data_IF_414064288210
#
_entry.id   IF_414064288210
#
_cell.length_a   1.000
_cell.length_b   1.000
_cell.length_c   1.000
_cell.angle_alpha   90.00
_cell.angle_beta   90.00
_cell.angle_gamma   90.00
#
_symmetry.space_group_name_H-M   'P 1'
#
loop_
_entity.id
_entity.type
_entity.pdbx_description
1 polymer ?
#
# COMPACT_ATOMS: atom_id res chain seq x y z
N UNK A 1 -5.35 -37.53 18.70
CA UNK A 1 -5.92 -37.27 19.17
C UNK A 1 -6.45 -36.82 20.46
N UNK A 2 -6.47 -38.45 21.28
CA UNK A 2 -6.35 -37.86 23.25
C UNK A 2 -4.88 -36.94 23.54
N UNK A 3 -4.09 -37.49 22.75
CA UNK A 3 -2.78 -36.60 22.92
C UNK A 3 -2.90 -34.91 23.02
N UNK A 4 -3.29 -34.62 21.70
CA UNK A 4 -2.98 -33.21 21.45
C UNK A 4 -4.67 -32.35 22.86
N UNK A 5 -5.82 -33.51 23.39
CA UNK A 5 -6.26 -33.01 24.12
C UNK A 5 -6.08 -33.05 25.34
N UNK A 6 -4.94 -33.74 25.68
CA UNK A 6 -4.47 -33.95 27.24
C UNK A 6 -3.02 -32.72 27.10
N UNK A 7 -2.32 -32.19 26.56
CA UNK A 7 -1.57 -30.95 26.17
C UNK A 7 -2.75 -30.26 26.21
N UNK A 8 -3.83 -29.92 25.44
CA UNK A 8 -4.24 -28.53 25.54
C UNK A 8 -4.94 -28.37 27.50
N UNK A 9 -5.31 -29.33 27.91
CA UNK A 9 -5.53 -29.53 29.31
C UNK A 9 -4.66 -29.13 30.54
N UNK A 10 -3.38 -29.82 30.15
CA UNK A 10 -2.10 -29.50 30.98
C UNK A 10 -1.96 -28.31 30.94
N UNK A 11 -1.51 -27.78 29.33
CA UNK A 11 -0.81 -26.43 29.16
C UNK A 11 -1.41 -25.69 28.99
N UNK A 12 -3.10 -25.44 28.94
CA UNK A 12 -3.49 -24.25 28.60
C UNK A 12 -4.92 -23.88 29.32
N UNK A 13 -4.61 -24.72 30.44
CA UNK A 13 -5.69 -25.11 31.59
C UNK A 13 -7.15 -25.51 31.34
N UNK A 14 -7.49 -25.95 30.22
CA UNK A 14 -9.08 -26.01 29.68
C UNK A 14 -9.73 -27.44 30.20
N UNK A 15 -11.27 -27.21 29.87
CA UNK A 15 -11.59 -28.62 30.43
C UNK A 15 -11.70 -29.09 29.15
N UNK A 16 -12.29 -30.45 29.41
CA UNK A 16 -12.53 -31.67 28.63
C UNK A 16 -13.28 -31.28 27.68
N UNK A 17 -14.24 -30.85 27.81
CA UNK A 17 -15.34 -30.33 26.98
C UNK A 17 -14.72 -29.36 25.72
N UNK A 18 -13.71 -28.43 26.18
CA UNK A 18 -13.48 -27.11 25.50
C UNK A 18 -12.54 -27.86 24.73
N UNK A 19 -11.06 -28.60 25.13
CA UNK A 19 -10.23 -29.12 24.49
C UNK A 19 -10.66 -30.02 23.15
N UNK A 20 -11.86 -30.78 23.68
CA UNK A 20 -12.09 -31.59 22.53
C UNK A 20 -12.86 -31.06 21.37
N UNK A 21 -13.15 -29.56 21.62
CA UNK A 21 -14.31 -28.74 20.81
C UNK A 21 -13.20 -28.43 20.06
N UNK A 22 -11.76 -27.57 20.21
CA UNK A 22 -11.12 -27.02 19.53
C UNK A 22 -10.06 -28.19 19.05
N UNK A 23 -10.21 -29.29 19.16
CA UNK A 23 -8.91 -30.22 18.84
C UNK A 23 -10.48 -31.01 17.24
N UNK A 24 -11.54 -30.52 17.56
CA UNK A 24 -12.57 -31.05 16.72
C UNK A 24 -12.75 -30.24 15.53
N UNK A 25 -12.95 -28.54 16.03
CA UNK A 25 -12.96 -27.97 14.87
C UNK A 25 -11.26 -27.24 14.06
N UNK A 26 -10.97 -27.27 14.88
CA UNK A 26 -9.18 -26.29 14.27
C UNK A 26 -8.16 -27.21 14.43
N UNK A 27 -7.93 -28.43 15.08
CA UNK A 27 -6.52 -29.31 14.87
C UNK A 27 -6.32 -30.81 14.73
N UNK A 28 -7.75 -30.97 14.00
CA UNK A 28 -7.63 -32.24 13.50
C UNK A 28 -6.35 -32.88 12.64
N UNK A 29 -6.28 -32.10 11.89
CA UNK A 29 -5.32 -32.14 10.82
C UNK A 29 -3.79 -31.91 11.23
N UNK A 30 -4.08 -31.30 12.55
CA UNK A 30 -2.23 -30.65 12.75
C UNK A 30 -1.63 -31.47 13.52
N UNK A 31 -0.45 -32.35 12.73
CA UNK A 31 0.79 -33.15 12.90
C UNK A 31 1.14 -33.55 14.44
N UNK A 32 1.96 -31.54 14.44
CA UNK A 32 2.87 -31.20 15.30
C UNK A 32 2.40 -29.95 16.11
N UNK A 33 1.73 -30.58 17.58
CA UNK A 33 1.06 -29.71 18.71
C UNK A 33 1.63 -28.50 18.97
N UNK A 34 2.86 -28.86 19.10
CA UNK A 34 3.83 -28.04 19.75
C UNK A 34 4.42 -26.94 19.10
N UNK A 35 4.33 -27.12 17.39
CA UNK A 35 4.42 -26.44 16.77
C UNK A 35 3.33 -25.29 16.68
N UNK A 36 2.17 -25.75 17.19
CA UNK A 36 1.39 -25.28 17.05
C UNK A 36 0.93 -24.44 18.27
N UNK A 37 1.56 -24.61 19.72
CA UNK A 37 1.57 -23.54 20.55
C UNK A 37 2.43 -22.54 20.33
N UNK A 38 3.63 -22.84 19.84
CA UNK A 38 4.72 -21.71 20.03
C UNK A 38 4.09 -20.29 19.03
N UNK A 39 3.23 -20.77 18.29
CA UNK A 39 2.87 -20.17 16.82
C UNK A 39 1.47 -19.79 18.14
N UNK A 40 1.03 -20.02 18.57
CA UNK A 40 -0.41 -19.54 19.68
C UNK A 40 0.01 -18.58 20.62
N UNK A 41 0.97 -18.65 21.44
CA UNK A 41 1.95 -17.53 22.29
C UNK A 41 2.76 -16.76 21.40
N UNK A 42 3.40 -16.47 20.31
CA UNK A 42 3.58 -15.79 19.25
C UNK A 42 2.16 -14.90 19.20
N UNK A 43 1.29 -15.37 18.16
CA UNK A 43 0.00 -14.57 17.80
C UNK A 43 -0.59 -13.98 19.40
N UNK A 44 -0.37 -14.41 20.15
CA UNK A 44 -1.23 -13.63 21.26
C UNK A 44 -0.59 -12.54 21.86
N UNK A 45 0.96 -12.31 21.71
CA UNK A 45 2.08 -11.91 22.10
C UNK A 45 1.97 -10.33 20.93
N UNK A 46 2.12 -10.84 19.82
CA UNK A 46 2.11 -10.08 18.53
C UNK A 46 0.95 -8.91 18.39
N UNK A 47 -0.48 -9.78 18.33
CA UNK A 47 -1.68 -9.70 18.12
C UNK A 47 -2.59 -8.81 19.65
N UNK A 48 -1.71 -8.85 20.56
CA UNK A 48 -2.37 -8.56 21.84
C UNK A 48 -3.48 -8.80 22.27
N UNK A 49 -3.46 -9.90 22.35
CA UNK A 49 -4.97 -10.66 21.93
C UNK A 49 -5.15 -10.99 23.32
N UNK A 50 -7.07 -10.10 24.15
CA UNK A 50 -7.57 -10.21 25.61
C UNK A 50 -8.62 -11.35 25.41
N UNK A 51 -8.28 -12.05 26.88
CA UNK A 51 -9.75 -12.79 26.59
C UNK A 51 -9.38 -13.68 27.91
N UNK A 52 -10.34 -14.88 27.88
CA UNK A 52 -9.70 -16.17 28.76
C UNK A 52 -9.03 -17.23 27.90
N UNK A 53 -8.48 -17.88 28.83
CA UNK A 53 -7.67 -18.87 27.26
C UNK A 53 -8.11 -19.47 26.39
N UNK A 54 -9.64 -20.26 26.53
CA UNK A 54 -10.19 -20.55 25.63
C UNK A 54 -10.90 -19.68 24.37
N UNK A 55 -11.14 -18.23 24.60
CA UNK A 55 -11.38 -17.27 24.04
C UNK A 55 -9.83 -16.90 22.88
N UNK A 56 -9.01 -16.75 23.61
CA UNK A 56 -7.89 -16.62 22.58
C UNK A 56 -7.42 -17.75 22.18
N UNK A 57 -7.44 -18.66 22.34
CA UNK A 57 -7.26 -20.35 21.73
C UNK A 57 -7.98 -20.32 20.08
N UNK A 58 -9.32 -19.98 20.59
CA UNK A 58 -10.48 -20.03 19.65
C UNK A 58 -9.86 -18.59 18.19
N UNK A 59 -9.95 -17.39 18.63
CA UNK A 59 -9.28 -16.21 18.28
C UNK A 59 -8.10 -16.34 17.06
N UNK A 60 -6.73 -17.58 18.18
CA UNK A 60 -5.82 -18.23 17.00
C UNK A 60 -6.15 -19.34 16.70
N UNK A 61 -6.63 -19.92 16.66
CA UNK A 61 -7.17 -20.41 15.72
C UNK A 61 -7.93 -20.41 14.36
N UNK A 62 -8.49 -19.19 14.18
CA UNK A 62 -9.09 -18.73 13.32
C UNK A 62 -8.21 -18.09 12.46
N UNK A 63 -7.19 -17.48 13.37
CA UNK A 63 -6.13 -16.77 12.42
C UNK A 63 -5.45 -17.54 11.69
N UNK A 64 -5.15 -18.61 11.83
CA UNK A 64 -4.49 -19.98 11.93
C UNK A 64 -5.31 -20.31 10.64
N UNK A 65 -6.39 -20.77 10.44
CA UNK A 65 -7.25 -20.79 9.39
C UNK A 65 -7.02 -20.06 8.23
N UNK A 66 -7.23 -18.54 8.62
CA UNK A 66 -7.54 -17.70 7.63
C UNK A 66 -6.12 -17.51 6.90
N UNK A 67 -4.66 -17.57 7.65
CA UNK A 67 -3.54 -17.65 7.30
C UNK A 67 -2.57 -18.64 6.33
N UNK A 68 -3.41 -20.23 6.55
CA UNK A 68 -2.91 -21.38 6.00
C UNK A 68 -3.49 -22.17 5.28
N UNK A 69 -5.38 -21.64 5.08
CA UNK A 69 -6.37 -22.00 4.48
C UNK A 69 -7.37 -20.95 3.27
N UNK A 70 -7.75 -20.04 4.14
CA UNK A 70 -8.86 -19.25 3.42
C UNK A 70 -7.72 -18.61 2.66
N UNK A 71 -6.66 -17.56 2.64
CA UNK A 71 -6.28 -16.94 1.63
C UNK A 71 -6.19 -17.26 -0.28
N UNK A 72 -5.55 -18.88 0.16
CA UNK A 72 -5.87 -19.61 -0.80
C UNK A 72 -7.11 -19.78 -1.80
N UNK A 73 -7.90 -19.53 -0.85
CA UNK A 73 -9.40 -20.25 -1.90
C UNK A 73 -9.66 -19.47 -2.16
N UNK A 74 -9.38 -18.16 -2.31
CA UNK A 74 -10.00 -17.03 -3.55
C UNK A 74 -9.10 -15.78 -2.73
N UNK A 75 -9.25 -14.48 -3.96
CA UNK A 75 -8.82 -13.23 -4.47
C UNK A 75 -9.06 -12.57 -3.01
N UNK A 76 -10.08 -12.57 -2.50
CA UNK A 76 -10.70 -11.57 -1.48
C UNK A 76 -10.36 -11.89 -0.41
N UNK A 77 -9.82 -12.64 0.57
CA UNK A 77 -9.47 -13.62 1.27
C UNK A 77 -8.04 -13.16 0.99
N UNK A 78 -7.04 -13.63 0.06
CA UNK A 78 -5.93 -13.13 -0.22
C UNK A 78 -5.34 -11.35 0.35
N UNK A 79 -6.81 -10.80 -0.48
CA UNK A 79 -6.42 -9.72 -0.07
C UNK A 79 -6.72 -8.91 1.00
N UNK A 80 -7.97 -9.45 1.63
CA UNK A 80 -7.94 -9.06 3.82
C UNK A 80 -6.19 -9.95 4.05
N UNK A 81 -5.68 -10.87 3.93
CA UNK A 81 -4.50 -11.42 4.49
C UNK A 81 -3.47 -10.69 4.29
N UNK A 82 -3.15 -9.62 3.09
CA UNK A 82 -2.34 -8.95 2.55
C UNK A 82 -2.63 -7.63 3.00
N UNK A 83 -3.76 -6.87 3.23
CA UNK A 83 -3.84 -5.26 3.88
C UNK A 83 -4.05 -6.17 5.38
N UNK A 84 -4.01 -6.88 5.81
CA UNK A 84 -3.87 -6.66 7.26
C UNK A 84 -2.26 -7.17 7.64
N UNK A 85 -1.24 -7.74 6.73
CA UNK A 85 0.12 -8.46 7.17
C UNK A 85 0.86 -7.37 6.77
N UNK A 86 0.73 -6.15 6.05
CA UNK A 86 1.61 -5.41 5.32
C UNK A 86 1.54 -4.14 5.00
N UNK A 87 0.31 -3.59 6.16
CA UNK A 87 0.25 -1.86 6.45
C UNK A 87 1.37 -1.68 6.40
N UNK A 88 1.48 -0.44 5.62
CA UNK A 88 2.35 0.83 5.12
C UNK A 88 3.70 0.12 5.13
N UNK A 89 3.54 -0.53 4.20
CA UNK A 89 5.09 -1.58 3.45
C UNK A 89 4.98 -1.87 1.94
N UNK A 90 6.20 -1.90 1.52
CA UNK A 90 5.96 -2.62 0.56
C UNK A 90 6.33 -4.76 0.53
N UNK A 91 5.35 -4.94 -0.52
CA UNK A 91 5.05 -6.74 -0.20
C UNK A 91 5.23 -7.70 -1.49
N UNK A 92 4.90 -6.50 -2.43
CA UNK A 92 5.37 -7.44 -3.84
C UNK A 92 6.22 -6.49 -4.72
N UNK A 93 6.88 -7.45 -5.84
CA UNK A 93 7.55 -6.44 -6.51
C UNK A 93 7.46 -7.45 -7.76
N UNK A 94 7.26 -6.46 -8.72
CA UNK A 94 6.59 -6.81 -10.68
C UNK A 94 7.57 -6.73 -11.42
N UNK A 95 8.14 -7.27 -12.38
CA UNK A 95 9.32 -7.10 -12.72
C UNK A 95 8.46 -6.50 -14.45
N UNK A 96 9.40 -5.83 -15.30
CA UNK A 96 8.75 -5.85 -16.88
C UNK A 96 8.44 -6.89 -17.33
N UNK A 97 7.13 -7.32 -17.91
CA UNK A 97 6.53 -8.14 -18.69
C UNK A 97 6.04 -9.50 -17.37
N UNK A 98 6.36 -9.52 -16.24
CA UNK A 98 5.56 -10.51 -15.31
C UNK A 98 4.27 -10.86 -16.08
N UNK A 99 3.21 -9.86 -16.46
CA UNK A 99 1.90 -10.04 -17.17
C UNK A 99 1.58 -9.31 -17.86
N UNK A 100 0.67 -9.43 -18.68
CA UNK A 100 0.04 -8.60 -19.43
C UNK A 100 -1.62 -8.37 -19.01
N UNK A 101 -2.01 -7.28 -19.78
CA UNK A 101 -3.02 -6.83 -19.71
C UNK A 101 -3.73 -5.71 -20.71
N UNK A 102 -5.01 -5.69 -21.04
CA UNK A 102 -6.00 -5.38 -22.18
C UNK A 102 -6.70 -4.50 -21.76
N UNK A 103 -6.44 -3.54 -21.93
CA UNK A 103 -7.42 -1.99 -22.03
C UNK A 103 -7.81 -1.47 -22.91
N UNK A 104 -8.87 -0.65 -23.15
CA UNK A 104 -9.83 0.25 -24.19
C UNK A 104 -9.14 1.64 -23.60
N UNK A 105 -8.43 2.04 -24.87
CA UNK A 105 -8.39 3.41 -25.41
C UNK A 105 -9.73 4.28 -26.06
N UNK A 106 -9.98 5.08 -26.04
CA UNK A 106 -10.76 6.26 -26.67
C UNK A 106 -10.01 6.92 -27.68
N UNK A 107 -10.13 6.83 -28.97
CA UNK A 107 -9.88 7.75 -30.24
C UNK A 107 -10.39 9.01 -29.89
N UNK A 108 -10.00 10.21 -30.64
CA UNK A 108 -10.53 11.44 -30.47
C UNK A 108 -11.83 11.38 -30.99
N UNK A 109 -12.35 10.45 -31.79
CA UNK A 109 -13.87 10.30 -32.03
C UNK A 109 -14.77 9.50 -31.39
N UNK A 110 -14.24 9.22 -29.55
CA UNK A 110 -14.45 8.10 -29.21
C UNK A 110 -15.16 6.67 -29.55
N UNK A 111 -14.29 6.17 -30.50
CA UNK A 111 -14.31 4.94 -30.82
C UNK A 111 -13.70 4.30 -29.89
N UNK A 112 -13.72 3.06 -28.99
CA UNK A 112 -13.19 2.06 -28.02
C UNK A 112 -12.18 1.29 -28.90
N UNK A 113 -10.70 1.66 -29.12
CA UNK A 113 -9.64 0.98 -29.30
C UNK A 113 -9.20 -0.22 -28.18
N UNK A 114 -8.98 -1.72 -28.26
CA UNK A 114 -8.42 -2.61 -27.43
C UNK A 114 -7.01 -2.43 -27.79
N UNK A 115 -6.26 -1.85 -26.64
CA UNK A 115 -4.98 -2.21 -26.70
C UNK A 115 -4.46 -3.06 -25.13
N UNK A 116 -3.22 -3.55 -26.05
CA UNK A 116 -2.33 -4.68 -25.16
C UNK A 116 -1.55 -4.05 -24.46
N UNK A 117 -0.85 -4.04 -23.30
CA UNK A 117 0.10 -3.43 -22.63
C UNK A 117 0.75 -4.77 -21.38
N UNK A 118 1.90 -4.59 -21.33
CA UNK A 118 2.68 -5.37 -20.09
C UNK A 118 3.03 -4.95 -18.72
N UNK A 119 3.43 -5.25 -17.95
CA UNK A 119 3.94 -4.80 -16.48
C UNK A 119 4.46 -3.92 -16.75
N UNK A 120 5.17 -3.28 -16.21
CA UNK A 120 6.33 -2.43 -16.06
C UNK A 120 6.99 -3.14 -14.58
N UNK A 121 8.78 -2.79 -14.35
CA UNK A 121 9.02 -2.78 -13.31
C UNK A 121 8.52 -1.70 -12.11
N UNK A 122 7.87 -1.96 -11.24
CA UNK A 122 7.47 -1.73 -9.86
C UNK A 122 7.52 -2.49 -8.41
N UNK A 123 7.02 -1.60 -7.60
CA UNK A 123 7.11 -1.95 -6.34
C UNK A 123 5.59 -1.91 -5.42
N UNK A 124 5.17 -2.63 -5.14
CA UNK A 124 3.19 -2.54 -4.69
C UNK A 124 3.70 -2.68 -3.20
N UNK A 125 2.57 -1.46 -2.58
CA UNK A 125 2.65 -1.27 -1.25
C UNK A 125 1.09 -1.07 -1.03
N UNK A 126 1.24 -1.65 0.76
CA UNK A 126 -0.36 -1.37 0.64
C UNK A 126 -0.24 0.08 1.99
N UNK A 127 -1.46 0.76 1.61
CA UNK A 127 -1.46 1.84 2.03
C UNK A 127 -2.23 1.72 3.63
N UNK A 128 -2.14 2.99 4.50
CA UNK A 128 -3.11 2.90 6.20
C UNK A 128 -4.69 2.67 5.96
N UNK A 129 -4.99 3.12 4.29
CA UNK A 129 -6.44 3.21 4.02
C UNK A 129 -6.86 1.91 3.62
N UNK A 130 -5.87 0.62 3.34
CA UNK A 130 -6.12 -0.67 3.22
C UNK A 130 -6.41 -0.83 0.89
N UNK A 131 -5.39 0.47 0.72
CA UNK A 131 -5.43 0.34 -0.44
C UNK A 131 -4.26 0.27 -1.48
N UNK A 132 -4.26 -0.75 -2.83
CA UNK A 132 -2.73 -0.71 -3.44
C UNK A 132 -2.33 0.48 -3.65
N UNK A 133 -0.87 0.86 -3.37
CA UNK A 133 0.06 1.95 -4.33
C UNK A 133 0.86 1.53 -4.76
N UNK A 134 1.98 2.22 -5.62
CA UNK A 134 3.12 2.26 -5.76
C UNK A 134 4.15 2.81 -4.70
N UNK A 135 5.69 2.52 -4.52
CA UNK A 135 6.17 2.51 -3.51
C UNK A 135 6.49 4.31 -3.48
N UNK A 136 6.43 5.23 -4.65
CA UNK A 136 5.93 6.40 -4.50
C UNK A 136 4.91 7.19 -3.67
N UNK A 137 4.24 6.09 -3.15
CA UNK A 137 2.40 6.54 -2.57
C UNK A 137 1.31 6.38 -3.70
N UNK A 138 1.98 6.57 -5.06
CA UNK A 138 0.67 7.13 -5.75
C UNK A 138 -0.21 5.85 -5.61
N UNK A 139 -1.66 6.14 -5.43
CA UNK A 139 -2.67 5.29 -5.87
C UNK A 139 -2.53 4.13 -7.21
N UNK A 140 -2.36 2.91 -7.27
CA UNK A 140 -3.49 2.32 -8.33
C UNK A 140 -4.88 2.34 -8.63
N UNK A 141 -4.85 2.92 -9.63
CA UNK A 141 -6.00 3.27 -10.74
C UNK A 141 -6.64 2.14 -10.29
N UNK A 142 -8.56 1.91 -10.41
CA UNK A 142 -9.11 1.09 -10.47
C UNK A 142 -9.27 0.79 -12.13
N UNK A 143 -9.20 -0.36 -12.72
CA UNK A 143 -9.40 -0.46 -13.96
C UNK A 143 -8.74 -1.72 -14.36
N UNK A 144 -7.91 -2.27 -15.50
CA UNK A 144 -8.19 -3.57 -16.31
C UNK A 144 -6.41 -3.64 -15.32
N UNK A 145 -5.88 -2.91 -15.70
CA UNK A 145 -4.03 -2.91 -15.24
C UNK A 145 -3.89 -3.20 -13.18
N UNK A 146 -5.27 -3.05 -12.13
CA UNK A 146 -5.45 -3.38 -10.94
C UNK A 146 -5.77 -4.60 -10.88
N UNK A 147 -7.15 -5.38 -11.99
CA UNK A 147 -7.21 -6.61 -11.93
C UNK A 147 -6.68 -7.74 -12.55
N UNK A 148 -5.45 -7.10 -13.61
CA UNK A 148 -5.02 -8.39 -13.77
C UNK A 148 -3.29 -8.40 -12.72
N UNK A 149 -3.05 -7.42 -12.31
CA UNK A 149 -2.34 -7.51 -11.20
C UNK A 149 -2.61 -8.49 -9.99
N UNK A 150 -4.23 -8.02 -9.21
CA UNK A 150 -4.34 -8.85 -8.11
C UNK A 150 -4.01 -10.20 -8.35
N UNK A 151 -4.76 -10.98 -10.12
CA UNK A 151 -4.67 -11.90 -10.39
C UNK A 151 -3.73 -12.94 -10.41
N UNK A 152 -2.09 -11.73 -10.97
CA UNK A 152 -0.91 -11.96 -10.79
C UNK A 152 -0.48 -11.91 -9.67
N UNK A 153 -0.71 -11.19 -8.49
CA UNK A 153 0.15 -11.91 -6.79
C UNK A 153 -1.41 -12.86 -6.65
N UNK A 154 -1.97 -12.93 -6.94
CA UNK A 154 -3.36 -14.33 -6.28
C UNK A 154 -2.70 -15.49 -6.98
N UNK A 155 -1.88 -15.85 -7.97
CA UNK A 155 -1.26 -16.77 -8.45
C UNK A 155 0.06 -17.02 -8.17
N UNK A 156 0.98 -16.00 -7.71
CA UNK A 156 2.66 -16.07 -7.05
C UNK A 156 2.32 -15.07 -5.71
N UNK A 157 1.41 -15.98 -5.00
CA UNK A 157 1.48 -15.42 -3.09
C UNK A 157 2.84 -15.86 -2.49
N UNK A 158 3.73 -17.07 -3.33
CA UNK A 158 4.82 -17.11 -2.67
C UNK A 158 6.09 -16.19 -3.02
N UNK A 159 6.18 -15.79 -3.54
CA UNK A 159 6.47 -13.77 -4.26
C UNK A 159 6.14 -12.98 -2.79
N UNK A 160 5.31 -12.92 -2.40
CA UNK A 160 5.33 -12.02 -1.23
C UNK A 160 6.04 -12.08 -0.59
N UNK A 161 6.50 -10.80 -0.05
CA UNK A 161 7.55 -10.59 0.88
C UNK A 161 9.03 -10.31 0.58
N UNK A 162 9.43 -11.27 -0.82
CA UNK A 162 10.85 -11.88 -1.25
C UNK A 162 10.83 -10.46 -1.97
N UNK A 163 12.52 -10.06 -2.12
CA UNK A 163 12.60 -9.56 -3.31
C UNK A 163 12.63 -8.17 -3.49
N UNK A 164 12.19 -7.64 -2.08
CA UNK A 164 11.91 -6.30 -2.27
C UNK A 164 12.94 -5.09 -2.26
N UNK A 165 14.02 -5.66 -2.26
CA UNK A 165 15.61 -4.72 -1.87
C UNK A 165 15.10 -3.96 -3.81
N UNK A 166 14.80 -2.45 -3.72
CA UNK A 166 14.70 -1.50 -5.21
C UNK A 166 16.15 -1.36 -5.01
N UNK A 167 17.04 -1.69 -6.12
CA UNK A 167 18.04 -0.81 -6.42
C UNK A 167 17.23 0.18 -7.40
N UNK A 168 16.88 0.66 -6.89
CA UNK A 168 17.02 2.59 -7.51
C UNK A 168 18.00 2.64 -8.52
N UNK A 169 18.02 1.57 -9.68
CA UNK A 169 19.12 2.27 -11.09
C UNK A 169 18.20 3.86 -11.28
N UNK A 170 19.19 4.62 -10.71
CA UNK A 170 18.52 6.14 -11.01
C UNK A 170 18.90 5.68 -12.46
N UNK A 171 18.00 6.25 -13.31
CA UNK A 171 17.59 6.43 -14.35
C UNK A 171 18.34 7.49 -14.36
N UNK A 172 19.59 7.74 -15.36
CA UNK A 172 19.98 9.03 -15.38
C UNK A 172 18.97 9.55 -16.46
N UNK A 173 18.30 10.72 -16.21
CA UNK A 173 17.12 11.35 -17.25
C UNK A 173 18.81 11.99 -17.59
N UNK A 174 18.20 11.15 -19.03
CA UNK A 174 19.28 12.15 -20.40
C UNK A 174 18.49 13.10 -20.39
N UNK A 175 18.88 14.28 -19.92
CA UNK A 175 18.16 15.78 -20.23
C UNK A 175 18.68 15.61 -21.68
N UNK A 176 17.93 15.46 -22.59
CA UNK A 176 18.39 15.41 -24.25
C UNK A 176 17.18 17.16 -24.43
N UNK A 177 18.42 17.80 -24.65
CA UNK A 177 18.18 19.30 -24.84
C UNK A 177 16.94 19.78 -23.95
N UNK A 178 18.07 20.36 -23.03
CA UNK A 178 18.02 22.06 -22.18
C UNK A 178 19.01 22.75 -22.36
N UNK A 179 19.07 23.79 -22.96
CA UNK A 179 20.27 25.10 -23.65
C UNK A 179 20.54 25.10 -22.20
N UNK A 180 21.86 24.54 -21.34
CA UNK A 180 22.55 24.68 -20.60
C UNK A 180 22.81 26.17 -20.30
N UNK A 181 21.95 26.77 -19.50
CA UNK A 181 22.08 28.93 -19.37
C UNK A 181 23.00 28.64 -18.94
N UNK A 182 24.40 29.78 -18.60
CA UNK A 182 25.57 29.70 -18.23
C UNK A 182 25.14 29.86 -16.89
N UNK A 183 25.93 30.17 -15.87
CA UNK A 183 25.84 30.77 -14.70
C UNK A 183 25.60 32.34 -14.61
N UNK A 184 26.11 32.79 -15.20
CA UNK A 184 26.16 34.27 -15.81
C UNK A 184 24.31 34.54 -16.59
N UNK A 185 23.84 33.69 -17.26
CA UNK A 185 22.53 34.50 -17.66
C UNK A 185 21.81 34.09 -16.69
N UNK A 186 21.65 32.85 -15.67
CA UNK A 186 21.17 32.91 -14.69
C UNK A 186 20.99 33.65 -13.64
N UNK A 187 22.34 34.43 -13.50
CA UNK A 187 22.48 35.41 -13.00
C UNK A 187 21.78 36.90 -13.38
N UNK A 188 21.80 37.08 -14.62
CA UNK A 188 20.99 38.37 -15.11
C UNK A 188 19.78 38.05 -15.33
N UNK A 189 19.03 36.96 -15.59
CA UNK A 189 17.90 36.45 -15.45
C UNK A 189 17.12 36.78 -14.49
N UNK A 190 17.74 36.63 -13.16
CA UNK A 190 17.32 36.47 -12.05
C UNK A 190 17.17 38.10 -11.20
N UNK A 191 18.30 38.38 -12.13
CA UNK A 191 18.60 40.27 -11.59
C UNK A 191 17.50 40.50 -12.54
N UNK A 192 16.83 40.48 -13.40
CA UNK A 192 15.84 41.16 -14.08
C UNK A 192 14.25 40.48 -13.69
N UNK A 193 14.47 39.57 -13.64
CA UNK A 193 12.90 39.25 -12.24
C UNK A 193 13.24 39.91 -10.76
N UNK A 194 14.10 40.18 -10.33
CA UNK A 194 14.35 41.07 -9.51
C UNK A 194 13.27 42.32 -9.70
N UNK A 195 13.99 43.14 -10.65
CA UNK A 195 13.43 44.67 -11.01
C UNK A 195 12.40 44.21 -11.60
N UNK A 196 11.39 43.33 -12.32
CA UNK A 196 10.13 43.14 -12.48
C UNK A 196 9.40 43.13 -11.55
N UNK A 197 9.93 42.40 -10.68
CA UNK A 197 9.20 42.52 -9.14
C UNK A 197 8.97 43.68 -8.40
N UNK A 198 10.07 44.24 -8.45
CA UNK A 198 10.28 45.52 -7.22
C UNK A 198 9.08 46.34 -8.22
N UNK A 199 9.72 46.91 -9.59
CA UNK A 199 8.58 47.22 -10.35
C UNK A 199 7.13 47.16 -10.47
N UNK A 200 6.50 45.14 -9.71
CA UNK A 200 5.04 45.43 -9.79
C UNK A 200 4.84 45.91 -8.17
N UNK A 201 5.67 45.87 -7.11
CA UNK A 201 5.32 46.22 -5.97
C UNK A 201 5.14 47.47 -6.01
N UNK A 202 5.68 48.61 -6.38
CA UNK A 202 5.91 49.47 -6.54
C UNK A 202 4.62 50.31 -7.22
N UNK A 203 3.64 49.57 -8.33
CA UNK A 203 2.74 49.90 -8.80
C UNK A 203 1.49 49.36 -7.65
N UNK A 204 1.61 48.49 -7.27
CA UNK A 204 0.86 48.31 -6.37
C UNK A 204 0.60 48.86 -5.02
N UNK A 205 1.56 49.54 -4.39
CA UNK A 205 1.78 50.06 -3.37
C UNK A 205 1.22 51.59 -3.56
N UNK A 206 1.65 52.49 -5.08
CA UNK A 206 0.92 53.28 -5.87
C UNK A 206 -0.30 53.51 -5.72
N UNK A 207 -0.90 52.29 -6.43
CA UNK A 207 -2.28 52.16 -6.65
C UNK A 207 -2.57 51.95 -5.06
N UNK A 208 -2.67 51.56 -4.30
CA UNK A 208 -3.22 51.67 -3.04
C UNK A 208 -3.08 52.88 -2.16
N UNK A 209 -2.21 53.80 -2.24
CA UNK A 209 -1.96 55.19 -2.12
C UNK A 209 -3.09 55.63 -2.67
N UNK A 210 -3.20 55.93 -3.57
CA UNK A 210 -4.17 56.20 -4.38
C UNK A 210 -5.54 56.17 -4.21
N UNK A 211 -6.10 55.01 -3.98
CA UNK A 211 -7.11 54.35 -3.24
C UNK A 211 -7.40 55.25 -2.39
N UNK A 212 -6.53 54.86 -1.20
CA UNK A 212 -6.96 56.01 0.11
C UNK A 212 -6.68 57.25 0.03
N UNK A 213 -5.94 58.13 -0.51
CA UNK A 213 -6.22 59.62 -1.09
C UNK A 213 -7.76 59.79 -1.98
N UNK A 214 -8.08 59.25 -2.61
CA UNK A 214 -9.26 59.26 -2.97
C UNK A 214 -10.68 59.02 -2.17
N UNK A 215 -10.23 57.73 -0.99
CA UNK A 215 -11.76 57.61 0.25
C UNK A 215 -11.21 58.76 1.14
N UNK A 216 -10.11 59.30 1.22
CA UNK A 216 -10.02 60.89 2.56
C UNK A 216 -11.33 61.29 2.27
N UNK A 217 -10.63 61.96 0.56
CA UNK A 217 -11.53 62.87 0.14
C UNK A 217 -13.04 63.02 -0.13
N UNK A 218 -13.71 61.81 0.20
CA UNK A 218 -15.13 61.40 -0.05
C UNK A 218 -15.41 61.32 1.38
N UNK A 219 -14.66 61.00 2.63
CA UNK A 219 -15.04 60.89 3.75
C UNK A 219 -14.86 62.46 4.57
N UNK A 220 -14.67 63.85 4.10
CA UNK A 220 -14.12 64.58 4.35
C UNK A 220 -15.36 65.47 3.75
N UNK A 221 -16.36 65.45 3.08
CA UNK A 221 -17.67 66.22 2.75
C UNK A 221 -19.12 65.48 3.22
#
# INVERSE_FOLDING_TARGET
MKEKIKILKDLLELNEAQAVDIVGRYLKDVKDIHAFLDYYFEICMNEKIIGSTYEKLRIVCKIAQFEFKERFENKESFLKWLFKNYKSRAFFRVYKNDFTYEYFAYDGFKNALKLKNSSSDCLICVNNFKELTYHDGALIEDGAFKEALIDFMFKNQHRVGKDLNFSIQKTELKTELCYQKTKEEEKTLHLQNLEKFSQTLNKKTNANFNYLNKNKEKVAR
#
